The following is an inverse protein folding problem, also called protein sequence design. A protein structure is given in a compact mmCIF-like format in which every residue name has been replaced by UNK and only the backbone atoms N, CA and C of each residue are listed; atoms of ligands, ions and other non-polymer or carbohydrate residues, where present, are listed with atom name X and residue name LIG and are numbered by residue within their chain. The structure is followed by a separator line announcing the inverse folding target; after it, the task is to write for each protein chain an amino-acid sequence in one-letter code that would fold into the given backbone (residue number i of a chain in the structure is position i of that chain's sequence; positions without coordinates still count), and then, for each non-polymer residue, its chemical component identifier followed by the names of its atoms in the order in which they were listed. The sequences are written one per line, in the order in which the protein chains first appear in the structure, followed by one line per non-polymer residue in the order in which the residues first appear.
data_IF_469731107300
#
_entry.id   IF_469731107300
#
_cell.length_a   1.000
_cell.length_b   1.000
_cell.length_c   1.000
_cell.angle_alpha   90.00
_cell.angle_beta   90.00
_cell.angle_gamma   90.00
#
_symmetry.space_group_name_H-M   'P 1'
#
loop_
_entity.id
_entity.type
_entity.pdbx_description
1 polymer ?
#
# COMPACT_ATOMS: atom_id res chain seq x y z
N UNK A 1 8.73 4.82 14.75
CA UNK A 1 9.91 5.62 14.69
C UNK A 1 9.83 5.40 12.95
N UNK A 2 10.24 6.51 11.67
CA UNK A 2 10.10 5.91 10.42
C UNK A 2 11.48 5.70 10.20
N UNK A 3 11.59 4.83 9.35
CA UNK A 3 12.37 4.00 8.43
C UNK A 3 12.51 4.23 7.02
N UNK A 4 11.57 4.30 6.25
CA UNK A 4 11.49 4.79 4.99
C UNK A 4 11.46 6.58 5.01
N UNK A 5 10.50 6.97 5.15
CA UNK A 5 10.41 8.60 5.19
C UNK A 5 11.35 9.12 6.54
N UNK A 6 11.78 10.36 5.79
CA UNK A 6 13.02 11.53 6.72
C UNK A 6 12.19 12.07 7.73
N UNK A 7 10.73 12.30 7.55
CA UNK A 7 10.41 13.25 8.37
C UNK A 7 8.90 12.69 8.56
N UNK A 8 8.17 13.20 9.78
CA UNK A 8 6.60 12.85 10.32
C UNK A 8 5.83 13.95 9.44
N UNK A 9 6.16 15.30 8.88
CA UNK A 9 5.84 15.97 7.23
C UNK A 9 5.61 14.99 5.89
N UNK A 10 6.71 14.13 6.04
CA UNK A 10 6.99 13.39 4.74
C UNK A 10 5.64 12.63 4.92
N UNK A 11 5.78 11.75 5.83
CA UNK A 11 4.46 10.71 6.15
C UNK A 11 3.57 10.91 6.47
N UNK A 12 3.23 11.76 6.82
CA UNK A 12 1.91 12.48 6.98
C UNK A 12 1.13 12.92 5.27
N UNK A 13 2.06 13.28 4.53
CA UNK A 13 1.58 13.91 3.53
C UNK A 13 1.73 12.38 2.46
N UNK A 14 2.68 11.25 2.54
CA UNK A 14 2.12 9.69 1.71
C UNK A 14 1.07 9.95 2.58
N UNK A 15 0.55 9.30 3.88
CA UNK A 15 -0.83 9.42 4.66
C UNK A 15 -2.16 9.96 3.41
N UNK A 16 -1.77 11.32 3.77
CA UNK A 16 -2.67 12.21 2.54
C UNK A 16 -2.94 11.45 1.03
N UNK A 17 -2.03 11.27 0.54
CA UNK A 17 -1.91 10.41 -0.80
C UNK A 17 -2.99 9.82 -0.66
N UNK A 18 -2.49 8.40 0.12
CA UNK A 18 -3.29 7.52 0.67
C UNK A 18 -4.90 7.35 0.53
N UNK A 19 -4.97 8.69 1.65
CA UNK A 19 -6.33 8.66 1.75
C UNK A 19 -7.05 9.18 0.36
N UNK A 20 -6.68 10.27 -0.29
CA UNK A 20 -7.02 10.46 -1.75
C UNK A 20 -7.23 9.36 -2.43
N UNK A 21 -6.29 8.36 -2.64
CA UNK A 21 -6.74 7.44 -3.97
C UNK A 21 -7.96 6.11 -3.32
N UNK A 22 -8.98 6.93 -2.16
CA UNK A 22 -9.47 6.32 -1.85
C UNK A 22 -10.02 4.89 -0.82
N UNK A 23 -10.99 4.49 -0.45
CA UNK A 23 -11.58 3.43 0.60
C UNK A 23 -10.73 2.12 -0.26
N UNK A 24 -11.14 1.95 -1.76
CA UNK A 24 -10.58 0.19 -2.19
C UNK A 24 -9.13 0.25 -1.64
N UNK A 25 -8.39 1.38 -2.26
CA UNK A 25 -7.02 1.13 -2.36
C UNK A 25 -6.47 1.40 -1.16
N UNK A 26 -7.05 1.45 -0.21
CA UNK A 26 -6.59 1.72 1.50
C UNK A 26 -6.72 0.72 1.95
N UNK A 27 -8.00 -0.35 1.55
CA UNK A 27 -8.47 -1.60 1.90
C UNK A 27 -7.08 -2.47 1.46
N UNK A 28 -6.92 -2.63 0.10
CA UNK A 28 -6.26 -3.64 -0.25
C UNK A 28 -4.47 -3.15 -0.04
N UNK A 29 -4.56 -1.91 0.71
CA UNK A 29 -2.58 -1.92 0.86
C UNK A 29 -3.21 -2.46 2.73
N UNK A 30 -4.14 -2.12 3.38
CA UNK A 30 -4.23 -2.69 4.70
C UNK A 30 -4.19 -4.03 4.64
N UNK A 31 -5.00 -5.12 3.33
CA UNK A 31 -4.63 -6.41 3.42
C UNK A 31 -3.38 -6.80 2.82
N UNK A 32 -2.59 -6.21 2.37
CA UNK A 32 -0.87 -5.72 2.01
C UNK A 32 0.02 -5.93 2.95
N UNK A 33 -0.46 -5.32 3.59
CA UNK A 33 0.49 -5.01 5.39
C UNK A 33 0.26 -6.07 6.27
N UNK A 34 -1.18 -6.53 6.60
CA UNK A 34 -1.31 -8.02 7.27
C UNK A 34 -0.34 -9.23 6.86
N UNK A 35 -0.78 -9.34 5.59
CA UNK A 35 -0.61 -10.26 5.02
C UNK A 35 1.19 -10.71 4.75
N UNK A 36 1.52 -9.41 4.32
CA UNK A 36 2.98 -9.02 4.31
C UNK A 36 3.28 -9.63 2.45
N UNK A 37 2.40 -10.29 2.16
CA UNK A 37 2.05 -11.31 0.54
C UNK A 37 0.84 -11.26 0.03
N UNK A 38 0.46 -10.78 -0.72
CA UNK A 38 -1.29 -10.95 -1.19
C UNK A 38 -1.16 -11.45 -2.96
N UNK A 39 -1.51 -12.79 -3.28
CA UNK A 39 -1.53 -13.53 -4.25
C UNK A 39 -2.72 -13.25 -5.05
N UNK A 40 -2.70 -12.86 -6.34
CA UNK A 40 -4.31 -12.69 -6.92
C UNK A 40 -4.04 -13.15 -8.59
N UNK A 41 -5.05 -13.27 -9.04
CA UNK A 41 -4.91 -13.87 -10.61
C UNK A 41 -4.37 -12.46 -11.88
N UNK A 42 -4.50 -11.53 -11.26
CA UNK A 42 -4.65 -10.35 -11.55
C UNK A 42 -4.34 -8.59 -11.27
N UNK A 43 -3.31 -7.96 -11.83
CA UNK A 43 -3.70 -6.41 -11.23
C UNK A 43 -4.81 -6.14 -11.27
N UNK A 44 -5.13 -5.56 -10.06
CA UNK A 44 -6.28 -4.67 -10.26
C UNK A 44 -5.82 -3.00 -10.72
N UNK A 45 -6.30 -1.61 -10.73
CA UNK A 45 -6.45 -0.35 -10.90
C UNK A 45 -5.88 0.05 -9.43
N UNK A 46 -6.94 -0.61 -8.51
CA UNK A 46 -6.13 -0.02 -7.18
C UNK A 46 -4.63 -0.23 -6.69
N UNK A 47 -4.51 -1.73 -7.29
CA UNK A 47 -3.21 -2.31 -6.97
C UNK A 47 -2.01 -1.57 -7.83
N UNK A 48 -2.45 -1.47 -9.50
CA UNK A 48 -1.47 -0.39 -10.28
C UNK A 48 -1.19 0.93 -9.70
N UNK A 49 -2.46 1.55 -9.24
CA UNK A 49 -2.54 2.77 -8.46
C UNK A 49 -1.25 2.75 -7.21
N UNK A 50 -1.35 1.80 -6.05
CA UNK A 50 -0.86 2.08 -5.09
C UNK A 50 0.80 1.55 -5.64
N UNK A 51 0.76 1.16 -6.63
CA UNK A 51 2.06 0.47 -6.88
C UNK A 51 2.86 1.32 -7.89
N UNK A 52 2.50 2.25 -8.84
CA UNK A 52 2.84 3.80 -9.53
C UNK A 52 2.75 4.87 -8.41
N UNK A 53 2.87 4.84 -6.89
CA UNK A 53 2.16 5.75 -5.88
C UNK A 53 4.00 5.14 -4.71
N UNK A 54 4.44 4.02 -5.11
CA UNK A 54 5.07 3.13 -4.37
C UNK A 54 4.87 3.00 -3.39
N UNK A 55 3.33 2.44 -2.94
CA UNK A 55 2.93 1.84 -1.56
C UNK A 55 3.37 0.47 -1.80
N UNK A 56 3.05 -0.22 -2.59
CA UNK A 56 3.20 -1.74 -2.82
C UNK A 56 4.19 -1.87 -4.47
N UNK A 57 4.50 -3.36 -3.40
CA UNK A 57 5.34 -3.53 -5.15
C UNK A 57 4.07 -4.92 -6.01
N UNK A 58 4.27 -4.47 -7.14
CA UNK A 58 3.74 -5.70 -8.14
C UNK A 58 4.77 -6.75 -8.95
N UNK A 59 4.42 -8.25 -7.82
CA UNK A 59 5.93 -9.17 -9.11
C UNK A 59 4.75 -10.38 -9.77
N UNK A 60 5.49 -10.56 -10.69
CA UNK A 60 4.70 -11.45 -12.42
C UNK A 60 5.37 -13.03 -11.37
N UNK A 61 4.54 -13.56 -11.17
CA UNK A 61 5.19 -14.75 -10.92
C UNK A 61 4.26 -15.73 -11.29
N UNK A 62 3.30 -16.19 -12.32
CA UNK A 62 2.79 -16.56 -13.30
C UNK A 62 3.81 -17.26 -14.16
N UNK A 63 3.29 -18.40 -14.58
CA UNK A 63 3.51 -19.28 -15.98
C UNK A 63 2.75 -19.49 -17.01
N UNK A 64 3.09 -19.37 -18.75
CA UNK A 64 2.21 -19.35 -19.59
C UNK A 64 0.72 -20.23 -19.39
N UNK A 65 0.24 -20.98 -18.57
CA UNK A 65 -0.64 -21.43 -17.99
C UNK A 65 -1.49 -20.97 -16.93
N UNK A 66 -0.70 -20.52 -15.95
CA UNK A 66 -1.15 -20.03 -14.67
C UNK A 66 -1.05 -18.95 -14.49
N UNK A 67 -1.64 -17.58 -14.48
CA UNK A 67 -1.56 -16.04 -14.32
C UNK A 67 -1.38 -16.05 -12.99
N UNK A 68 -0.12 -15.72 -12.45
CA UNK A 68 0.19 -15.12 -10.78
C UNK A 68 0.73 -14.11 -10.17
N UNK A 69 -0.16 -13.14 -9.66
CA UNK A 69 0.53 -12.03 -9.40
C UNK A 69 0.45 -11.68 -7.86
N UNK A 70 1.62 -11.54 -7.56
CA UNK A 70 2.10 -11.07 -6.11
C UNK A 70 2.14 -9.86 -5.58
N UNK A 71 1.09 -9.26 -4.38
CA UNK A 71 1.32 -8.03 -4.21
C UNK A 71 2.34 -8.16 -2.69
N UNK A 72 3.41 -7.20 -2.71
CA UNK A 72 3.66 -7.25 -1.33
C UNK A 72 4.13 -5.49 -0.58
N UNK A 73 3.86 -5.66 0.31
CA UNK A 73 3.53 -3.68 0.60
C UNK A 73 5.67 -3.33 0.50
N UNK A 74 5.49 -1.75 0.16
CA UNK A 74 6.35 -1.21 0.67
C UNK A 74 6.62 -0.73 2.50
N UNK A 75 7.78 -0.35 2.84
CA UNK A 75 8.10 0.26 3.84
C UNK A 75 7.26 1.79 4.06
N UNK A 76 7.30 2.21 2.95
CA UNK A 76 6.87 3.17 2.63
C UNK A 76 4.81 3.50 2.71
N UNK A 77 4.63 2.63 2.41
CA UNK A 77 3.42 2.23 2.53
C UNK A 77 2.60 2.04 3.78
N UNK A 78 3.62 0.78 4.22
CA UNK A 78 3.31 0.71 5.69
C UNK A 78 3.27 2.20 6.14
N UNK A 79 4.50 2.44 6.17
CA UNK A 79 4.66 4.05 7.17
C UNK A 79 3.44 4.99 7.03
N UNK A 80 2.61 4.71 5.72
CA UNK A 80 1.72 6.03 5.18
C UNK A 80 0.36 5.27 5.85
N UNK A 81 0.10 4.12 5.80
CA UNK A 81 -0.65 3.47 6.58
C UNK A 81 -0.95 4.11 8.24
N UNK A 82 0.37 3.36 8.60
CA UNK A 82 0.38 4.11 10.05
C UNK A 82 0.43 5.54 10.36
N UNK A 83 0.54 6.28 9.65
CA UNK A 83 0.65 7.46 9.71
C UNK A 83 -1.16 8.05 9.39
N UNK A 84 -1.69 7.44 8.85
CA UNK A 84 -3.06 7.42 8.41
C UNK A 84 -3.88 7.21 9.67
N UNK A 85 -3.68 6.11 10.40
CA UNK A 85 -4.54 5.73 10.99
C UNK A 85 -4.16 6.44 12.25
N UNK A 86 -3.35 6.86 12.65
CA UNK A 86 -3.05 7.72 13.70
C UNK A 86 -3.76 9.41 13.54
N UNK A 87 -3.69 9.86 12.32
CA UNK A 87 -4.22 10.90 12.32
C UNK A 87 -6.00 11.05 12.28
N UNK A 88 -6.18 9.63 11.80
CA UNK A 88 -8.03 9.78 11.72
C UNK A 88 -8.54 9.21 13.08
N UNK A 89 -7.39 8.22 14.30
CA UNK A 89 -7.40 8.56 15.66
C UNK A 89 -7.92 9.80 16.52
N UNK A 90 -6.82 10.83 16.15
CA UNK A 90 -6.76 12.25 16.62
C UNK A 90 -8.00 13.45 16.26
N UNK A 91 -8.45 12.85 15.51
CA UNK A 91 -9.96 13.27 14.93
C UNK A 91 -10.92 13.05 15.56
N UNK A 92 -11.11 11.50 16.14
CA UNK A 92 -12.07 10.89 16.62
C UNK A 92 -12.71 11.33 18.04
#
# INVERSE_FOLDING_TARGET
MLLHYETEADAHAAAMRLRAMGPHARRLLEECVETQELKRKKVSAAAQMLSDSGFIFIRDSGDMWQAEVTLSPSLAGEEALEALEWNEERLR
#
